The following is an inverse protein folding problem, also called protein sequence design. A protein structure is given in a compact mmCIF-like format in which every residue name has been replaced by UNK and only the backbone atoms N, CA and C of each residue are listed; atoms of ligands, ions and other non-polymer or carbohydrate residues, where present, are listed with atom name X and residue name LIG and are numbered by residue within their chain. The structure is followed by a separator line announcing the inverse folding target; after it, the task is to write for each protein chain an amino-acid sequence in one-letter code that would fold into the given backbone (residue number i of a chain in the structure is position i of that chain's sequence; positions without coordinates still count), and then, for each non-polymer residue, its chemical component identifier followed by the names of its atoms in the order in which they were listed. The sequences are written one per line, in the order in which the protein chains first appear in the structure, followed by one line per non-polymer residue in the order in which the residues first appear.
data_IF_997055920690
#
_entry.id   IF_997055920690
#
_cell.length_a   1.000
_cell.length_b   1.000
_cell.length_c   1.000
_cell.angle_alpha   90.00
_cell.angle_beta   90.00
_cell.angle_gamma   90.00
#
_symmetry.space_group_name_H-M   'P 1'
#
loop_
_entity.id
_entity.type
_entity.pdbx_description
1 polymer ?
#
# COMPACT_ATOMS: atom_id res chain seq x y z
N UNK A 1 7.37 13.12 -30.82
CA UNK A 1 6.71 13.50 -30.06
C UNK A 1 8.32 13.58 -28.64
N UNK A 2 7.30 14.00 -27.84
CA UNK A 2 8.35 14.27 -26.55
C UNK A 2 8.98 13.05 -26.12
N UNK A 3 10.20 12.85 -25.71
CA UNK A 3 10.94 11.94 -25.57
C UNK A 3 10.36 11.26 -24.22
N UNK A 4 9.08 10.74 -23.95
CA UNK A 4 8.55 9.99 -22.92
C UNK A 4 9.52 8.73 -22.01
N UNK A 5 9.36 8.76 -20.84
CA UNK A 5 9.94 7.11 -20.62
C UNK A 5 8.74 6.72 -19.26
N UNK A 6 8.24 5.48 -19.44
CA UNK A 6 7.78 4.97 -18.45
C UNK A 6 8.59 4.29 -17.43
N UNK A 7 8.56 4.29 -15.54
CA UNK A 7 9.21 3.72 -14.61
C UNK A 7 8.05 3.22 -13.59
N UNK A 8 8.21 2.35 -13.37
CA UNK A 8 7.43 1.48 -12.83
C UNK A 8 7.53 2.02 -11.17
N UNK A 9 6.36 2.61 -10.19
CA UNK A 9 6.59 2.89 -8.93
C UNK A 9 6.89 1.49 -8.01
N UNK A 10 7.62 1.62 -6.83
CA UNK A 10 7.37 0.54 -5.85
C UNK A 10 6.57 0.63 -5.22
N UNK A 11 5.42 1.55 -4.89
CA UNK A 11 4.49 1.94 -4.07
C UNK A 11 4.77 3.14 -3.38
N UNK A 12 4.03 4.10 -3.19
CA UNK A 12 4.45 5.34 -2.28
C UNK A 12 4.04 5.22 -0.83
N UNK A 13 3.36 4.61 -0.64
CA UNK A 13 2.85 4.27 0.53
C UNK A 13 3.80 3.29 1.55
N UNK A 14 5.06 2.70 0.80
CA UNK A 14 5.77 1.82 1.47
C UNK A 14 7.32 2.30 0.93
N UNK A 15 7.37 2.87 0.26
CA UNK A 15 8.54 3.04 -0.44
C UNK A 15 8.49 4.80 -0.47
N UNK A 16 8.55 5.59 0.00
CA UNK A 16 8.40 7.17 -0.53
C UNK A 16 9.46 7.69 -0.50
N UNK A 17 10.63 7.54 0.09
CA UNK A 17 11.80 8.28 0.44
C UNK A 17 13.08 7.59 -0.88
N UNK A 18 12.62 6.27 -0.63
CA UNK A 18 13.42 5.31 -1.85
C UNK A 18 12.81 6.09 -3.16
N UNK A 19 11.76 6.18 -3.83
CA UNK A 19 10.84 6.37 -5.02
C UNK A 19 11.46 7.73 -5.45
N UNK A 20 11.58 9.07 -4.07
CA UNK A 20 11.89 10.55 -4.31
C UNK A 20 13.51 10.19 -4.72
N UNK A 21 14.31 9.34 -4.26
CA UNK A 21 15.63 8.84 -4.76
C UNK A 21 15.85 8.11 -6.34
N UNK A 22 15.02 7.45 -6.36
CA UNK A 22 14.79 6.85 -7.49
C UNK A 22 14.84 7.96 -8.80
N UNK A 23 13.60 8.84 -8.54
CA UNK A 23 13.56 10.12 -9.24
C UNK A 23 14.22 11.35 -9.09
N UNK A 24 14.66 11.13 -8.07
CA UNK A 24 16.32 12.25 -7.96
C UNK A 24 17.53 12.17 -9.23
N UNK A 25 17.86 10.47 -8.90
CA UNK A 25 18.81 9.72 -10.02
C UNK A 25 18.41 10.16 -11.61
N UNK A 26 16.85 10.12 -11.71
CA UNK A 26 16.42 10.10 -13.00
C UNK A 26 16.59 11.24 -13.43
N UNK A 27 16.63 12.45 -12.57
CA UNK A 27 16.83 13.61 -13.48
C UNK A 27 18.68 14.10 -13.26
N UNK A 28 18.80 13.28 -12.55
CA UNK A 28 20.47 13.71 -12.50
C UNK A 28 21.03 12.99 -14.00
N UNK A 29 20.43 11.89 -14.57
CA UNK A 29 20.37 11.77 -16.13
C UNK A 29 19.56 12.28 -17.16
N UNK A 30 19.08 13.41 -16.88
CA UNK A 30 18.24 13.90 -17.87
C UNK A 30 16.80 13.78 -17.82
N UNK A 31 15.75 12.83 -17.19
CA UNK A 31 14.79 12.20 -17.20
C UNK A 31 13.90 12.53 -15.60
N UNK A 32 13.19 13.90 -16.33
CA UNK A 32 12.28 14.90 -15.03
C UNK A 32 10.92 13.95 -15.36
N UNK A 33 10.22 14.11 -13.99
CA UNK A 33 9.25 13.94 -13.37
C UNK A 33 8.42 14.65 -14.37
N UNK A 34 7.56 14.25 -14.95
CA UNK A 34 5.96 14.77 -15.85
C UNK A 34 5.08 14.84 -15.00
N UNK A 35 4.56 12.80 -14.85
CA UNK A 35 3.33 13.13 -14.25
C UNK A 35 2.81 11.89 -13.46
N UNK A 36 1.93 11.69 -12.74
CA UNK A 36 1.69 10.50 -12.34
C UNK A 36 1.19 9.32 -13.63
N UNK A 37 1.55 8.13 -13.43
CA UNK A 37 0.81 7.23 -14.23
C UNK A 37 0.37 5.98 -13.52
N UNK A 38 -0.50 5.04 -14.19
CA UNK A 38 -1.15 3.70 -13.47
C UNK A 38 0.12 3.09 -13.25
N UNK A 39 0.33 2.49 -12.07
CA UNK A 39 1.47 2.02 -10.98
C UNK A 39 2.35 2.83 -11.45
N UNK A 40 2.70 4.19 -11.76
CA UNK A 40 3.93 4.44 -11.78
C UNK A 40 3.86 5.83 -12.42
N UNK A 41 5.32 6.44 -12.97
CA UNK A 41 5.59 7.67 -13.25
C UNK A 41 5.62 7.62 -15.12
N UNK A 42 5.37 8.56 -15.69
CA UNK A 42 5.63 8.86 -16.70
C UNK A 42 7.23 10.45 -16.77
N UNK A 43 7.93 9.86 -17.17
CA UNK A 43 9.46 10.71 -17.31
C UNK A 43 9.70 11.82 -18.68
N UNK A 44 9.81 12.90 -18.65
CA UNK A 44 10.22 13.66 -20.09
C UNK A 44 11.58 13.87 -19.86
N UNK A 45 11.85 13.91 -21.44
CA UNK A 45 13.69 14.12 -21.50
C UNK A 45 14.39 15.92 -21.42
N UNK A 46 14.94 16.24 -20.64
CA UNK A 46 15.61 17.19 -20.29
C UNK A 46 17.03 17.32 -19.89
N UNK A 47 17.90 18.69 -20.11
CA UNK A 47 18.91 18.44 -19.58
C UNK A 47 19.30 17.60 -18.14
N UNK A 48 20.07 17.27 -18.21
CA UNK A 48 20.71 16.58 -16.65
C UNK A 48 20.97 17.41 -15.57
N UNK A 49 19.74 17.74 -14.23
CA UNK A 49 20.17 18.53 -13.44
C UNK A 49 19.81 17.63 -11.90
N UNK A 50 20.57 17.84 -11.24
CA UNK A 50 20.39 17.30 -9.48
C UNK A 50 19.08 17.95 -9.24
N UNK A 51 18.17 17.48 -9.06
CA UNK A 51 17.00 18.19 -8.06
C UNK A 51 16.59 16.60 -6.97
N UNK A 52 16.04 17.32 -5.99
CA UNK A 52 15.68 16.50 -4.99
C UNK A 52 13.89 16.64 -5.28
N UNK A 53 13.71 15.04 -4.76
CA UNK A 53 12.11 15.10 -5.18
C UNK A 53 11.26 15.03 -3.35
N UNK A 54 10.32 15.16 -3.35
CA UNK A 54 9.37 15.24 -1.77
C UNK A 54 8.41 14.89 -2.57
N UNK A 55 7.26 14.21 -1.41
CA UNK A 55 5.82 13.80 -1.93
C UNK A 55 5.08 14.53 -0.72
N UNK A 56 4.20 15.24 -1.09
CA UNK A 56 3.01 15.36 0.22
C UNK A 56 1.81 15.35 -0.38
N UNK A 57 1.13 14.84 0.74
CA UNK A 57 -0.22 14.72 0.48
C UNK A 57 -1.70 15.79 1.55
N UNK A 58 -2.47 16.24 0.11
CA UNK A 58 -2.43 17.31 0.34
C UNK A 58 -4.92 17.20 -0.04
N UNK A 59 -5.81 16.86 0.58
CA UNK A 59 -7.07 16.88 -0.46
C UNK A 59 -7.35 18.54 -0.52
N UNK A 60 -8.42 19.08 -1.60
CA UNK A 60 -8.45 19.74 -2.33
C UNK A 60 -6.97 21.26 -2.16
N UNK A 61 -5.93 21.06 -2.21
CA UNK A 61 -4.98 21.56 -2.68
C UNK A 61 -5.08 22.98 -3.17
N UNK A 62 -4.95 24.07 -3.00
CA UNK A 62 -5.28 25.68 -3.87
C UNK A 62 -3.86 26.10 -3.76
N UNK A 63 -4.07 27.05 -4.54
CA UNK A 63 -2.71 27.99 -4.79
C UNK A 63 -1.93 28.20 -3.72
N UNK A 64 -2.62 28.99 -2.29
CA UNK A 64 -2.08 29.44 -1.02
C UNK A 64 -1.38 27.91 -1.00
N UNK A 65 -1.49 27.04 -0.88
CA UNK A 65 -0.51 25.59 -0.61
C UNK A 65 0.39 25.40 -1.47
N UNK A 66 0.13 25.43 -2.50
CA UNK A 66 1.32 25.56 -3.71
C UNK A 66 2.79 26.79 -3.62
N UNK A 67 2.02 28.13 -3.24
CA UNK A 67 2.89 29.21 -2.92
C UNK A 67 3.86 28.80 -1.62
N UNK A 68 3.13 28.56 -0.83
CA UNK A 68 4.01 28.06 0.40
C UNK A 68 5.00 27.59 0.15
N UNK A 69 5.38 26.20 -0.73
CA UNK A 69 6.00 25.61 -0.90
C UNK A 69 7.06 26.24 -2.06
N UNK A 70 6.54 27.23 -2.73
CA UNK A 70 7.41 27.58 -3.74
C UNK A 70 8.36 28.70 -3.20
N UNK A 71 7.64 29.49 -1.88
CA UNK A 71 8.63 30.36 -1.12
C UNK A 71 9.77 29.94 -0.46
N UNK A 72 9.48 28.66 -0.23
CA UNK A 72 10.63 27.38 0.03
C UNK A 72 11.72 26.46 -0.70
N UNK A 73 11.58 27.69 -1.94
CA UNK A 73 12.65 26.93 -3.13
C UNK A 73 11.97 25.20 -3.84
N UNK A 74 10.28 25.13 -3.28
CA UNK A 74 10.35 23.85 -3.77
C UNK A 74 8.97 24.02 -5.18
N UNK A 75 8.99 23.62 -6.12
CA UNK A 75 8.05 23.42 -7.36
C UNK A 75 7.23 22.52 -7.24
N UNK A 76 5.93 22.71 -7.54
CA UNK A 76 5.14 21.53 -8.26
C UNK A 76 5.74 20.85 -9.14
N UNK A 77 5.65 20.01 -9.39
CA UNK A 77 5.50 18.89 -10.57
C UNK A 77 4.70 18.45 -11.01
N UNK A 78 3.51 17.55 -10.35
CA UNK A 78 2.11 16.71 -10.74
C UNK A 78 1.36 16.06 -9.29
N UNK A 79 0.35 16.43 -9.16
CA UNK A 79 -0.56 15.85 -8.81
C UNK A 79 -0.91 14.08 -8.93
N UNK A 80 -1.37 13.30 -8.15
CA UNK A 80 -2.54 12.69 -8.51
C UNK A 80 -3.78 12.91 -7.64
N UNK A 81 -4.54 12.99 -8.32
CA UNK A 81 -6.10 12.80 -7.79
C UNK A 81 -6.51 14.10 -6.67
N UNK A 82 -5.77 15.32 -7.33
CA UNK A 82 -5.47 16.42 -6.02
C UNK A 82 -5.43 15.95 -4.91
N UNK A 83 -5.02 15.07 -4.47
CA UNK A 83 -4.56 14.39 -2.84
C UNK A 83 -3.42 14.08 -2.82
N UNK A 84 -2.87 13.40 -3.81
CA UNK A 84 -0.99 13.07 -3.31
C UNK A 84 0.07 14.34 -4.46
N UNK A 85 0.58 15.40 -3.76
CA UNK A 85 1.66 15.86 -4.67
C UNK A 85 3.12 15.41 -4.49
N UNK A 86 3.57 15.79 -5.79
CA UNK A 86 5.40 15.44 -5.75
C UNK A 86 5.65 17.49 -6.17
N UNK A 87 6.65 17.14 -5.17
CA UNK A 87 7.53 18.68 -5.68
C UNK A 87 8.76 18.57 -5.96
N UNK A 88 9.52 19.18 -6.68
CA UNK A 88 11.20 19.41 -7.06
C UNK A 88 11.30 20.53 -6.67
N UNK A 89 13.15 20.63 -6.08
CA UNK A 89 14.23 21.50 -6.10
C UNK A 89 15.02 21.18 -6.14
N UNK A 90 16.19 22.37 -6.14
CA UNK A 90 17.71 22.02 -6.10
C UNK A 90 18.22 21.21 -5.20
N UNK A 91 19.26 20.52 -5.25
CA UNK A 91 19.73 19.40 -4.66
C UNK A 91 20.49 20.55 -3.28
N UNK A 92 20.15 19.94 -1.85
CA UNK A 92 20.88 20.74 -0.62
C UNK A 92 19.10 21.83 -0.38
N UNK A 93 18.21 22.22 -1.23
CA UNK A 93 16.76 22.68 -0.52
C UNK A 93 16.44 22.33 0.98
N UNK A 94 16.04 23.15 1.77
CA UNK A 94 15.67 22.71 3.01
C UNK A 94 14.35 21.72 2.79
N UNK A 95 14.47 20.30 3.47
CA UNK A 95 13.68 19.53 3.29
C UNK A 95 11.84 20.36 3.68
N UNK A 96 11.01 19.97 3.44
CA UNK A 96 9.53 20.31 3.22
C UNK A 96 9.03 19.83 4.71
N UNK A 97 9.42 19.34 5.04
CA UNK A 97 9.01 18.72 6.62
C UNK A 97 10.53 18.47 7.52
N UNK A 98 10.65 19.59 8.22
CA UNK A 98 11.93 19.63 9.43
C UNK A 98 11.85 19.36 10.49
N UNK A 99 10.71 18.56 11.07
CA UNK A 99 10.09 18.11 12.18
C UNK A 99 9.60 16.66 12.18
N UNK A 100 9.82 16.01 13.19
CA UNK A 100 8.95 14.38 12.99
C UNK A 100 7.86 14.86 13.26
N UNK A 101 7.32 15.73 13.81
CA UNK A 101 5.68 15.62 14.42
C UNK A 101 4.95 16.01 13.07
N UNK A 102 5.56 16.93 12.51
CA UNK A 102 4.63 17.30 11.35
C UNK A 102 4.49 16.29 10.35
N UNK A 103 5.73 15.29 10.15
CA UNK A 103 6.01 14.70 9.13
C UNK A 103 4.83 13.71 9.30
N UNK A 104 4.95 13.08 10.74
CA UNK A 104 3.68 11.92 11.21
C UNK A 104 2.58 12.12 10.99
N UNK A 105 2.19 13.68 11.35
CA UNK A 105 0.52 14.26 10.55
C UNK A 105 0.33 13.40 9.46
N UNK A 106 1.06 13.83 8.82
CA UNK A 106 1.06 13.40 7.65
C UNK A 106 0.16 12.17 7.19
N UNK A 107 1.00 10.97 8.21
CA UNK A 107 0.67 9.85 8.07
C UNK A 107 -0.21 9.05 8.75
N UNK A 108 -0.70 10.21 9.31
CA UNK A 108 -1.98 9.84 10.19
C UNK A 108 -3.22 10.08 9.55
N UNK A 109 -2.72 11.19 8.11
CA UNK A 109 -4.36 11.57 7.65
C UNK A 109 -4.48 10.89 7.37
N UNK A 110 -3.78 10.35 6.15
CA UNK A 110 -3.58 8.97 5.50
C UNK A 110 -4.04 7.53 6.10
N UNK A 111 -3.75 7.42 7.20
CA UNK A 111 -4.04 5.96 7.68
C UNK A 111 -5.03 6.95 8.21
N UNK A 112 -6.32 7.19 8.64
CA UNK A 112 -7.28 7.69 9.11
C UNK A 112 -8.19 7.58 8.01
N UNK A 113 -8.10 8.23 6.65
CA UNK A 113 -8.74 7.77 5.24
C UNK A 113 -8.62 6.73 4.87
N UNK A 114 -7.92 6.23 5.04
CA UNK A 114 -7.42 4.29 4.40
C UNK A 114 -8.64 3.19 5.01
N UNK A 115 -8.37 3.74 6.27
CA UNK A 115 -9.01 3.09 7.51
C UNK A 115 -10.10 2.54 7.37
N UNK A 116 -11.09 4.33 7.24
CA UNK A 116 -12.85 4.03 6.60
C UNK A 116 -12.73 3.50 5.77
N UNK A 117 -12.07 3.00 4.76
CA UNK A 117 -12.62 2.22 3.34
C UNK A 117 -12.20 0.75 3.54
N UNK A 118 -10.62 0.60 4.26
CA UNK A 118 -10.45 -0.87 4.45
C UNK A 118 -10.96 -1.72 5.71
N UNK A 119 -11.49 -0.74 6.62
CA UNK A 119 -11.82 -1.61 7.41
C UNK A 119 -13.42 -2.49 7.01
N UNK A 120 -14.74 -1.76 6.23
CA UNK A 120 -15.91 -2.69 6.04
C UNK A 120 -15.38 -3.04 4.75
N UNK A 121 -14.07 -2.93 3.67
CA UNK A 121 -14.05 -3.75 2.57
C UNK A 121 -13.80 -5.44 3.16
N UNK A 122 -12.64 -5.35 4.09
CA UNK A 122 -12.71 -6.34 4.72
C UNK A 122 -13.96 -7.40 5.58
N UNK A 123 -14.35 -6.47 6.20
CA UNK A 123 -15.93 -6.86 6.74
C UNK A 123 -16.56 -7.37 5.71
N UNK A 124 -16.72 -6.53 4.83
CA UNK A 124 -17.59 -7.16 3.37
C UNK A 124 -17.25 -8.41 2.31
N UNK A 125 -15.75 -8.42 2.80
CA UNK A 125 -15.48 -10.14 1.90
C UNK A 125 -15.70 -10.75 2.69
N UNK A 126 -15.01 -10.81 4.40
CA UNK A 126 -15.64 -11.92 4.77
C UNK A 126 -17.01 -12.18 5.19
N UNK A 127 -18.08 -11.28 4.79
CA UNK A 127 -19.36 -11.69 5.17
C UNK A 127 -19.85 -12.47 4.02
N UNK A 128 -19.13 -12.13 2.72
CA UNK A 128 -19.76 -12.93 0.98
C UNK A 128 -18.82 -13.87 1.13
N UNK A 129 -17.37 -14.30 1.90
CA UNK A 129 -16.73 -15.81 2.15
C UNK A 129 -17.66 -16.33 2.83
N UNK A 130 -18.01 -15.84 4.00
CA UNK A 130 -19.13 -17.04 5.13
C UNK A 130 -20.44 -17.36 4.37
N UNK A 131 -21.11 -16.22 3.65
CA UNK A 131 -22.49 -16.59 2.69
C UNK A 131 -22.61 -16.97 1.73
N UNK A 132 -21.19 -17.58 0.84
CA UNK A 132 -20.44 -18.55 0.03
C UNK A 132 -20.88 -19.73 0.20
N UNK A 133 -19.59 -20.03 1.95
CA UNK A 133 -19.86 -21.44 2.73
C UNK A 133 -20.69 -21.68 2.86
N UNK A 134 -21.92 -20.81 3.82
CA UNK A 134 -23.29 -21.29 3.76
C UNK A 134 -24.18 -21.63 2.82
N UNK A 135 -23.82 -21.52 1.79
CA UNK A 135 -24.65 -21.90 0.62
C UNK A 135 -24.47 -23.18 0.16
N UNK A 136 -23.09 -23.69 0.54
CA UNK A 136 -22.84 -24.20 -0.34
C UNK A 136 -22.96 -25.65 0.58
N UNK A 137 -22.87 -25.41 2.30
CA UNK A 137 -22.97 -26.09 3.20
C UNK A 137 -24.80 -26.31 3.38
N UNK A 138 -25.45 -25.70 3.13
CA UNK A 138 -26.99 -25.95 3.36
C UNK A 138 -28.02 -26.39 1.98
N UNK A 139 -26.49 -26.74 0.65
CA UNK A 139 -27.06 -27.58 -0.38
C UNK A 139 -27.81 -26.91 -1.29
N UNK A 140 -28.14 -25.03 -1.14
CA UNK A 140 -28.57 -23.89 -1.81
C UNK A 140 -28.30 -24.35 -3.31
N UNK A 141 -29.11 -23.86 -4.40
CA UNK A 141 -28.82 -23.82 -5.56
C UNK A 141 -27.11 -23.25 -5.85
N UNK A 142 -26.75 -23.61 -6.68
CA UNK A 142 -25.05 -23.23 -7.18
C UNK A 142 -24.94 -21.67 -7.76
N UNK A 143 -26.32 -21.33 -8.12
CA UNK A 143 -26.51 -19.38 -8.86
C UNK A 143 -26.31 -18.82 -7.37
N UNK A 144 -26.28 -18.93 -6.01
CA UNK A 144 -25.61 -17.98 -5.16
C UNK A 144 -24.48 -18.46 -4.56
N UNK A 145 -23.57 -18.92 -4.84
CA UNK A 145 -22.57 -19.22 -4.50
C UNK A 145 -21.77 -18.57 -5.94
N UNK A 146 -21.84 -18.64 -6.94
CA UNK A 146 -21.75 -17.68 -8.63
C UNK A 146 -21.67 -16.54 -8.01
N UNK A 147 -23.13 -15.55 -7.43
CA UNK A 147 -23.28 -14.60 -7.41
C UNK A 147 -22.31 -13.99 -5.80
N UNK A 148 -22.06 -14.50 -5.00
CA UNK A 148 -21.52 -14.17 -4.03
C UNK A 148 -19.63 -14.32 -4.17
N UNK A 149 -19.31 -14.89 -4.88
CA UNK A 149 -18.19 -15.16 -5.52
C UNK A 149 -17.92 -13.91 -6.87
N UNK A 150 -19.10 -13.63 -7.23
CA UNK A 150 -18.95 -12.13 -8.18
C UNK A 150 -18.93 -10.65 -7.10
N UNK A 151 -19.70 -10.66 -6.09
CA UNK A 151 -19.82 -9.70 -5.07
C UNK A 151 -18.44 -9.77 -4.43
N UNK A 152 -17.59 -10.87 -4.33
CA UNK A 152 -16.18 -10.91 -3.09
C UNK A 152 -15.09 -10.02 -4.28
N UNK A 153 -15.06 -10.61 -5.41
CA UNK A 153 -13.99 -9.84 -6.22
C UNK A 153 -14.22 -8.73 -5.94
N UNK A 154 -14.44 -7.51 -5.94
CA UNK A 154 -14.46 -5.90 -5.93
C UNK A 154 -14.16 -5.85 -4.89
N UNK A 155 -14.72 -6.64 -3.59
CA UNK A 155 -14.43 -5.67 -2.22
C UNK A 155 -12.99 -6.39 -1.48
N UNK A 156 -12.75 -7.69 -2.39
CA UNK A 156 -11.45 -8.43 -1.75
C UNK A 156 -10.46 -7.06 -2.61
N UNK A 157 -10.33 -7.39 -3.69
CA UNK A 157 -9.87 -5.97 -4.36
C UNK A 157 -9.91 -4.93 -3.75
N UNK A 158 -10.75 -3.91 -3.69
CA UNK A 158 -10.87 -2.66 -2.53
C UNK A 158 -10.03 -2.85 -1.18
N UNK A 159 -10.42 -4.49 -0.72
CA UNK A 159 -9.53 -4.69 0.92
C UNK A 159 -7.86 -4.46 0.74
N UNK A 160 -7.38 -4.94 -0.70
CA UNK A 160 -6.12 -4.81 -0.70
C UNK A 160 -5.16 -3.83 -1.27
N UNK A 161 -6.56 -2.63 -1.91
CA UNK A 161 -5.51 -1.87 -2.56
C UNK A 161 -6.04 -0.86 -1.20
N UNK A 162 -6.47 -1.00 -0.15
CA UNK A 162 -6.84 0.06 1.25
C UNK A 162 -5.84 -0.46 2.04
N UNK A 163 -5.80 -1.87 2.45
CA UNK A 163 -5.28 -2.37 3.91
C UNK A 163 -3.61 -2.48 3.69
N UNK A 164 -3.21 -2.32 3.03
CA UNK A 164 -1.86 -2.66 2.23
C UNK A 164 -1.07 -1.30 2.95
N UNK A 165 -1.66 -0.24 1.79
CA UNK A 165 -0.94 1.25 2.31
C UNK A 165 -1.59 2.02 3.69
N UNK A 166 -2.53 1.24 4.33
CA UNK A 166 -3.11 1.68 5.63
C UNK A 166 -2.29 0.87 7.01
N UNK A 167 -1.87 0.18 6.94
CA UNK A 167 -0.35 -0.86 7.33
C UNK A 167 0.63 -0.25 7.42
N UNK A 168 1.07 0.34 5.69
CA UNK A 168 2.33 0.78 5.60
C UNK A 168 2.48 2.33 6.59
N UNK A 169 1.16 3.02 6.32
CA UNK A 169 1.25 4.48 6.98
C UNK A 169 0.78 3.79 9.13
N UNK A 170 -0.09 3.27 9.24
CA UNK A 170 0.60 2.94 10.49
C UNK A 170 1.56 2.68 11.30
N UNK A 171 2.22 1.69 10.14
CA UNK A 171 3.77 1.71 10.65
C UNK A 171 4.98 2.85 10.50
N UNK A 172 4.98 3.75 9.47
CA UNK A 172 5.58 4.91 9.35
C UNK A 172 5.41 5.69 10.52
N UNK A 173 3.91 5.83 11.07
CA UNK A 173 3.16 6.94 12.70
C UNK A 173 3.76 6.51 13.67
N UNK A 174 4.27 4.73 13.81
CA UNK A 174 4.59 4.04 15.12
C UNK A 174 6.47 4.55 14.59
N UNK A 175 7.11 4.39 13.77
CA UNK A 175 7.99 4.70 14.08
C UNK A 175 8.78 5.85 13.98
N UNK A 176 7.54 6.79 13.56
CA UNK A 176 7.85 8.30 14.41
C UNK A 176 8.06 8.48 15.61
N UNK A 177 7.17 7.62 16.09
CA UNK A 177 6.66 7.45 18.07
C UNK A 177 7.44 6.61 18.32
N UNK A 178 8.03 5.67 17.89
CA UNK A 178 8.73 4.48 18.18
C UNK A 178 10.44 5.18 18.29
N UNK A 179 11.39 6.34 18.21
CA UNK A 179 12.20 6.64 18.99
C UNK A 179 12.12 6.19 20.52
N UNK A 180 10.99 5.63 21.16
CA UNK A 180 10.70 5.34 22.19
C UNK A 180 10.71 4.31 23.09
N UNK A 181 10.31 2.93 21.98
CA UNK A 181 10.27 1.83 22.95
C UNK A 181 10.15 0.20 21.82
N UNK A 182 10.89 0.25 20.66
CA UNK A 182 11.22 -1.05 19.36
C UNK A 182 11.29 -2.04 19.78
N UNK A 183 12.47 -2.33 20.62
CA UNK A 183 13.39 -3.77 20.25
C UNK A 183 12.65 -5.09 20.77
N UNK A 184 10.81 -5.11 21.21
CA UNK A 184 10.88 -6.39 22.02
C UNK A 184 9.58 -6.95 21.54
N UNK A 185 8.43 -5.80 20.36
CA UNK A 185 7.64 -6.43 19.70
C UNK A 185 7.79 -7.49 18.35
N UNK A 186 9.01 -6.88 17.40
CA UNK A 186 9.04 -7.15 15.66
C UNK A 186 9.46 -8.76 16.48
N UNK A 187 10.10 -9.32 17.59
CA UNK A 187 10.26 -10.25 17.63
C UNK A 187 9.39 -11.39 18.26
N UNK A 188 8.43 -11.17 18.40
CA UNK A 188 6.97 -12.12 18.94
C UNK A 188 6.40 -12.12 17.78
N UNK A 189 5.88 -11.43 17.03
CA UNK A 189 5.36 -11.00 15.50
C UNK A 189 5.93 -12.41 14.29
N UNK A 190 6.74 -11.87 13.93
CA UNK A 190 8.17 -13.03 13.98
C UNK A 190 7.91 -14.43 13.81
N UNK A 191 7.65 -14.59 15.36
CA UNK A 191 7.35 -16.14 15.99
C UNK A 191 6.02 -16.49 15.28
N UNK A 192 5.26 -15.93 15.25
CA UNK A 192 4.11 -16.68 14.98
C UNK A 192 3.54 -16.14 13.74
N UNK A 193 4.37 -15.78 13.10
CA UNK A 193 4.44 -15.82 11.94
C UNK A 193 5.15 -16.92 10.90
N UNK A 194 6.32 -17.74 11.81
CA UNK A 194 6.72 -18.64 10.88
C UNK A 194 5.80 -19.99 11.46
N UNK A 195 5.36 -19.58 12.68
CA UNK A 195 4.64 -21.13 12.90
C UNK A 195 2.82 -21.05 12.38
N UNK A 196 2.47 -19.97 11.89
CA UNK A 196 1.29 -20.00 10.71
C UNK A 196 1.67 -21.26 9.40
N UNK A 197 2.63 -20.66 8.96
CA UNK A 197 3.35 -21.19 7.83
C UNK A 197 3.79 -22.74 7.97
N UNK A 198 3.97 -23.01 8.76
CA UNK A 198 4.44 -24.45 9.13
C UNK A 198 2.93 -25.08 9.14
N UNK A 199 2.10 -24.48 10.07
CA UNK A 199 0.54 -25.27 10.43
C UNK A 199 -0.03 -25.25 8.70
N UNK A 200 0.13 -24.50 8.27
CA UNK A 200 -0.31 -24.15 6.59
C UNK A 200 -0.22 -25.53 5.76
N UNK A 201 1.69 -25.70 5.67
CA UNK A 201 2.38 -26.69 4.85
C UNK A 201 2.30 -28.07 5.37
N UNK A 202 1.96 -28.14 6.55
CA UNK A 202 1.11 -29.74 7.62
C UNK A 202 -0.53 -29.97 6.75
N UNK A 203 -1.20 -28.94 6.60
CA UNK A 203 -2.74 -28.80 7.01
C UNK A 203 -2.17 -29.51 5.01
N UNK A 204 -1.60 -28.74 3.96
CA UNK A 204 -1.62 -29.13 2.94
C UNK A 204 -1.14 -30.40 2.37
N UNK A 205 -0.08 -31.26 3.18
CA UNK A 205 0.53 -32.43 3.53
C UNK A 205 -0.55 -33.34 3.52
N UNK A 206 -1.45 -33.07 4.49
CA UNK A 206 -2.46 -34.08 5.30
C UNK A 206 -3.36 -33.90 4.10
N UNK A 207 -3.91 -32.97 3.50
CA UNK A 207 -4.33 -33.17 2.22
C UNK A 207 -4.15 -34.01 1.14
N UNK A 208 -2.94 -33.61 0.62
CA UNK A 208 -2.13 -34.53 -0.45
C UNK A 208 -2.86 -36.22 0.04
N UNK A 209 -2.16 -36.55 1.44
CA UNK A 209 -2.52 -37.75 1.41
C UNK A 209 -3.73 -38.27 2.05
N UNK A 210 -5.00 -37.83 1.70
CA UNK A 210 -6.19 -37.55 1.47
C UNK A 210 -7.16 -38.39 3.18
N UNK A 211 -5.85 -37.80 3.70
CA UNK A 211 -6.32 -38.23 5.26
C UNK A 211 -7.34 -37.53 6.03
N UNK A 212 -7.75 -36.67 4.68
CA UNK A 212 -8.82 -35.33 5.24
C UNK A 212 -9.79 -35.15 3.88
N UNK A 213 -10.76 -35.13 3.80
CA UNK A 213 -11.33 -35.10 2.75
C UNK A 213 -12.52 -34.00 3.07
N UNK A 214 -11.60 -33.14 2.37
CA UNK A 214 -12.06 -31.30 2.44
C UNK A 214 -12.37 -30.81 0.80
N UNK A 215 -13.67 -30.44 0.38
CA UNK A 215 -14.01 -29.69 -0.94
C UNK A 215 -12.72 -28.83 -1.32
N UNK A 216 -12.54 -28.68 -2.82
CA UNK A 216 -11.34 -28.08 -3.30
C UNK A 216 -11.94 -26.52 -2.69
N UNK A 217 -13.09 -25.97 -2.87
CA UNK A 217 -12.58 -24.63 -2.40
C UNK A 217 -12.74 -24.16 -1.36
N UNK A 218 -12.68 -25.00 0.03
CA UNK A 218 -12.46 -25.06 1.23
C UNK A 218 -11.20 -24.82 1.37
N UNK A 219 -10.42 -25.63 0.36
CA UNK A 219 -8.81 -25.59 0.48
C UNK A 219 -8.47 -24.38 0.37
N UNK A 220 -9.15 -24.11 -1.20
CA UNK A 220 -9.10 -22.74 -1.26
C UNK A 220 -8.57 -21.47 -0.66
N UNK A 221 -9.87 -21.21 0.66
CA UNK A 221 -10.32 -20.25 0.96
C UNK A 221 -9.10 -20.55 2.17
N UNK A 222 -8.83 -21.67 2.84
CA UNK A 222 -7.86 -21.80 3.91
C UNK A 222 -6.54 -21.34 3.08
N UNK A 223 -6.11 -21.43 2.06
CA UNK A 223 -4.62 -20.88 1.55
C UNK A 223 -5.07 -19.90 1.31
N UNK A 224 -5.68 -19.23 1.05
CA UNK A 224 -6.14 -17.49 0.17
C UNK A 224 -6.29 -16.61 2.16
N UNK A 225 -6.66 -17.18 3.05
CA UNK A 225 -6.68 -16.78 4.67
C UNK A 225 -5.13 -16.89 5.22
N UNK A 226 -4.55 -17.72 4.47
CA UNK A 226 -2.78 -17.83 5.63
C UNK A 226 -1.90 -17.22 4.28
N UNK A 227 -2.85 -17.09 3.37
CA UNK A 227 -1.54 -16.21 2.36
C UNK A 227 -1.99 -14.41 2.43
N UNK A 228 -3.61 -14.23 3.29
CA UNK A 228 -3.63 -12.88 3.28
C UNK A 228 -2.33 -12.38 4.84
N UNK A 229 -2.47 -13.41 5.87
CA UNK A 229 -2.32 -13.84 7.15
C UNK A 229 -1.03 -13.59 6.85
N UNK A 230 -0.12 -14.60 6.07
CA UNK A 230 1.17 -14.27 5.73
C UNK A 230 1.56 -12.88 5.24
N UNK A 231 0.87 -12.46 4.29
CA UNK A 231 1.23 -11.08 3.82
C UNK A 231 1.28 -10.29 4.97
N UNK A 232 0.19 -10.10 5.64
CA UNK A 232 0.21 -9.27 6.68
C UNK A 232 1.63 -9.53 7.87
N UNK A 233 1.99 -10.71 8.29
CA UNK A 233 3.28 -10.94 8.77
C UNK A 233 4.50 -10.15 8.33
N UNK A 234 4.39 -10.35 6.63
CA UNK A 234 5.66 -10.08 5.97
C UNK A 234 5.67 -8.35 6.02
N UNK A 235 4.40 -7.58 6.06
CA UNK A 235 4.35 -6.27 6.17
C UNK A 235 5.00 -5.51 7.50
N UNK A 236 5.05 -6.78 8.71
CA UNK A 236 5.37 -6.26 9.89
C UNK A 236 6.89 -6.43 10.44
N UNK A 237 7.64 -7.29 9.41
CA UNK A 237 9.21 -7.04 9.70
C UNK A 237 9.45 -5.95 9.15
#
# INVERSE_FOLDING_TARGET
MPDTKYVMSKGIAFSEHEEMQILSEYASKGWFLYEFAFLGYRLKKADPEKLQYALDYRNNADEEYFSYFQEAGWHHVCSAENMIHIFSAPQGTKPIYTDNNTESEKYINQYKSMKKVAIPSLLCSVLFIVLMLLAEYSHISNIYVIIFAILLLPTAILAVITTLPCISYYKKINETERVYSSSKMHKIVDKLSVIMIIILISLVILIFFNFIKINIIALYLICLITLLLTLFSCFMK
#
